data_IF_462496949713
#
_entry.id   IF_462496949713
#
_cell.length_a   1.000
_cell.length_b   1.000
_cell.length_c   1.000
_cell.angle_alpha   90.00
_cell.angle_beta   90.00
_cell.angle_gamma   90.00
#
_symmetry.space_group_name_H-M   'P 1'
#
loop_
_entity.id
_entity.type
_entity.pdbx_description
1 polymer ?
#
# COMPACT_ATOMS: atom_id res chain seq x y z
N UNK A 1 5.52 -32.44 0.12
CA UNK A 1 5.67 -32.11 -0.72
C UNK A 1 6.11 -30.31 -0.44
N UNK A 2 4.82 -29.33 0.17
CA UNK A 2 5.12 -27.94 0.47
C UNK A 2 6.33 -27.89 0.68
N UNK A 3 6.83 -28.03 2.50
CA UNK A 3 8.26 -28.34 3.17
C UNK A 3 9.44 -28.56 2.08
N UNK A 4 9.41 -29.55 0.87
CA UNK A 4 10.32 -29.48 0.30
C UNK A 4 10.67 -28.96 -0.91
N UNK A 5 9.76 -28.24 -1.00
CA UNK A 5 9.73 -27.21 -2.82
C UNK A 5 9.66 -28.28 -3.70
N UNK A 6 8.80 -29.30 -3.46
CA UNK A 6 8.89 -30.07 -4.73
C UNK A 6 7.67 -30.32 -5.71
N UNK A 7 7.04 -29.42 -5.47
CA UNK A 7 5.76 -29.31 -6.25
C UNK A 7 5.47 -28.23 -7.27
N UNK A 8 4.91 -28.27 -8.12
CA UNK A 8 4.47 -27.27 -9.07
C UNK A 8 4.19 -25.53 -8.29
N UNK A 9 4.96 -24.74 -9.15
CA UNK A 9 4.61 -23.47 -7.86
C UNK A 9 5.67 -23.40 -7.01
N UNK A 10 6.69 -23.93 -6.81
CA UNK A 10 7.76 -24.19 -5.87
C UNK A 10 8.80 -22.78 -5.86
N UNK A 11 8.62 -22.31 -7.12
CA UNK A 11 9.29 -20.63 -6.87
C UNK A 11 8.81 -19.52 -6.60
N UNK A 12 7.37 -19.90 -5.88
CA UNK A 12 7.08 -18.74 -5.49
C UNK A 12 6.44 -19.39 -3.56
N UNK A 13 7.56 -20.19 -2.58
CA UNK A 13 7.19 -20.33 -1.60
C UNK A 13 8.27 -19.48 -0.53
N UNK A 14 8.38 -18.47 -0.65
CA UNK A 14 8.69 -17.63 0.37
C UNK A 14 7.82 -17.05 1.09
N UNK A 15 6.65 -17.28 1.31
CA UNK A 15 5.97 -16.75 1.91
C UNK A 15 5.63 -17.98 3.09
N UNK A 16 6.25 -18.91 3.10
CA UNK A 16 6.45 -19.96 4.24
C UNK A 16 6.89 -19.78 5.53
N UNK A 17 8.02 -19.00 4.84
CA UNK A 17 8.81 -18.46 6.35
C UNK A 17 8.79 -17.08 7.12
N UNK A 18 7.51 -16.68 6.22
CA UNK A 18 7.71 -15.20 6.54
C UNK A 18 7.79 -14.62 7.84
N UNK A 19 6.27 -15.01 8.75
CA UNK A 19 6.41 -15.42 10.36
C UNK A 19 7.59 -15.47 10.80
N UNK A 20 8.58 -16.04 10.48
CA UNK A 20 9.69 -16.46 11.52
C UNK A 20 11.05 -15.71 10.78
N UNK A 21 10.74 -15.16 9.48
CA UNK A 21 12.00 -14.12 8.96
C UNK A 21 11.75 -12.65 8.79
N UNK A 22 10.90 -12.32 9.52
CA UNK A 22 10.14 -11.01 9.87
C UNK A 22 10.92 -10.54 11.53
N UNK A 23 12.07 -8.89 10.48
CA UNK A 23 12.85 -8.47 11.83
C UNK A 23 12.36 -7.47 12.85
N UNK A 24 12.41 -7.22 13.76
CA UNK A 24 12.06 -6.28 14.78
C UNK A 24 12.16 -5.04 14.07
N UNK A 25 13.60 -4.77 13.43
CA UNK A 25 14.22 -3.75 12.92
C UNK A 25 12.98 -3.49 11.79
N UNK A 26 12.62 -4.79 10.53
CA UNK A 26 11.93 -4.75 9.56
C UNK A 26 10.49 -3.94 10.15
N UNK A 27 9.90 -4.43 11.30
CA UNK A 27 8.66 -4.19 11.60
C UNK A 27 8.91 -2.41 11.95
N UNK A 28 10.05 -1.79 12.53
CA UNK A 28 10.15 -0.56 13.44
C UNK A 28 10.79 0.33 12.38
N UNK A 29 10.72 -0.09 11.07
CA UNK A 29 10.65 0.50 10.25
C UNK A 29 9.83 0.65 9.45
N UNK A 30 8.75 -0.15 8.72
CA UNK A 30 7.26 0.23 9.13
C UNK A 30 6.40 0.79 9.59
N UNK A 31 6.45 0.65 11.27
CA UNK A 31 5.75 1.68 11.62
C UNK A 31 6.09 3.03 11.69
N UNK A 32 7.54 3.51 11.68
CA UNK A 32 8.04 4.40 11.25
C UNK A 32 7.23 5.58 10.24
N UNK A 33 7.13 4.32 9.33
CA UNK A 33 6.56 5.08 8.17
C UNK A 33 4.94 5.28 8.16
N UNK A 34 4.34 4.18 8.75
CA UNK A 34 3.17 3.99 8.57
C UNK A 34 2.75 5.14 9.72
N UNK A 35 3.69 5.69 11.11
CA UNK A 35 3.54 6.81 11.89
C UNK A 35 3.68 8.04 11.10
N UNK A 36 4.46 8.39 10.52
CA UNK A 36 4.43 9.64 9.27
C UNK A 36 3.51 9.71 8.40
N UNK A 37 2.53 8.81 7.96
CA UNK A 37 1.59 8.49 7.02
C UNK A 37 0.35 9.30 8.18
N UNK A 38 -0.06 8.16 9.32
CA UNK A 38 -0.70 8.87 10.79
C UNK A 38 -0.22 10.61 10.87
N UNK A 39 0.34 10.79 11.08
CA UNK A 39 0.82 12.42 11.83
C UNK A 39 0.61 13.21 10.52
N UNK A 40 -0.10 12.84 9.34
CA UNK A 40 -0.01 14.38 8.30
C UNK A 40 -1.43 13.60 7.55
N UNK A 41 -1.87 12.38 7.56
CA UNK A 41 -3.29 12.54 6.78
C UNK A 41 -4.93 12.04 7.67
N UNK A 42 -5.79 12.76 7.41
CA UNK A 42 -6.81 12.09 7.51
C UNK A 42 -7.39 10.50 6.64
N UNK A 43 -6.81 10.28 5.79
CA UNK A 43 -6.98 9.35 4.98
C UNK A 43 -5.42 8.87 4.18
N UNK A 44 -5.68 7.47 4.54
CA UNK A 44 -4.65 6.70 3.45
C UNK A 44 -5.07 5.99 2.42
N UNK A 45 -4.55 6.63 1.16
CA UNK A 45 -5.26 5.44 -0.29
C UNK A 45 -4.47 4.38 -0.35
N UNK A 46 -4.63 3.13 -0.63
CA UNK A 46 -3.88 1.93 -0.78
C UNK A 46 -4.24 1.79 -2.19
N UNK A 47 -3.13 2.02 -2.82
CA UNK A 47 -3.47 1.40 -4.30
C UNK A 47 -2.64 0.03 -5.02
N UNK A 48 -3.65 -0.86 -5.40
CA UNK A 48 -3.24 -1.70 -5.87
C UNK A 48 -4.31 -2.67 -6.67
N UNK A 49 -4.18 -3.60 -6.83
CA UNK A 49 -4.86 -5.29 -7.63
C UNK A 49 -4.82 -6.25 -6.81
N UNK A 50 -6.00 -7.04 -6.62
CA UNK A 50 -5.70 -8.29 -6.26
C UNK A 50 -4.99 -8.86 -4.98
N UNK A 51 -4.17 -9.79 -5.32
CA UNK A 51 -3.37 -9.59 -3.85
C UNK A 51 -2.40 -8.92 -2.96
N UNK A 52 -1.92 -7.84 -3.80
CA UNK A 52 -1.94 -5.96 -3.66
C UNK A 52 -2.94 -5.11 -2.74
N UNK A 53 -3.97 -5.69 -2.40
CA UNK A 53 -4.71 -5.05 -1.98
C UNK A 53 -5.83 -5.78 -0.29
N UNK A 54 -6.31 -7.12 -1.15
CA UNK A 54 -7.18 -8.04 -0.55
C UNK A 54 -6.90 -8.47 0.51
N UNK A 55 -5.73 -8.73 0.70
CA UNK A 55 -5.05 -9.34 2.12
C UNK A 55 -5.13 -8.31 2.78
N UNK A 56 -4.52 -6.96 2.57
CA UNK A 56 -4.95 -6.24 3.65
C UNK A 56 -6.12 -5.60 4.10
N UNK A 57 -6.79 -5.91 3.31
CA UNK A 57 -8.47 -5.08 3.51
C UNK A 57 -8.90 -6.03 4.07
N UNK A 58 -8.69 -7.47 3.94
CA UNK A 58 -9.69 -8.27 5.01
C UNK A 58 -8.90 -8.20 6.22
N UNK A 59 -7.48 -8.38 6.52
CA UNK A 59 -6.97 -7.82 7.67
C UNK A 59 -7.28 -6.62 8.35
N UNK A 60 -7.88 -5.70 7.66
CA UNK A 60 -8.18 -3.93 8.29
C UNK A 60 -9.72 -4.38 8.77
N UNK A 61 -10.42 -4.92 7.51
CA UNK A 61 -11.78 -4.73 8.22
C UNK A 61 -12.13 -5.80 8.71
N UNK A 62 -11.50 -7.14 9.30
CA UNK A 62 -11.38 -8.07 10.24
C UNK A 62 -11.08 -7.10 12.26
N UNK A 63 -10.06 -6.44 11.94
CA UNK A 63 -9.57 -5.33 13.04
C UNK A 63 -10.19 -4.16 13.66
N UNK A 64 -10.84 -3.70 12.72
CA UNK A 64 -11.26 -2.41 12.85
C UNK A 64 -13.00 -2.45 13.71
N UNK A 65 -13.49 -1.64 14.00
CA UNK A 65 -14.79 -1.06 14.34
C UNK A 65 -15.42 -1.12 13.09
N UNK A 66 -16.80 -1.71 13.04
CA UNK A 66 -17.25 -1.73 11.88
C UNK A 66 -17.62 -0.28 11.52
N UNK A 67 -18.05 0.45 12.11
CA UNK A 67 -19.12 1.80 12.45
C UNK A 67 -18.33 2.81 12.16
N UNK A 68 -16.45 2.53 12.58
CA UNK A 68 -15.46 4.03 12.82
C UNK A 68 -15.86 5.10 11.14
N UNK A 69 -16.17 4.41 10.35
CA UNK A 69 -16.22 5.70 9.68
C UNK A 69 -17.01 6.98 9.71
N UNK A 70 -18.12 6.36 10.40
CA UNK A 70 -19.45 6.85 11.12
C UNK A 70 -18.76 8.41 12.48
N UNK A 71 -17.55 7.78 12.84
CA UNK A 71 -17.23 8.79 13.61
C UNK A 71 -17.01 9.98 13.70
N UNK A 72 -17.15 11.26 14.47
CA UNK A 72 -16.68 12.33 13.95
C UNK A 72 -15.28 12.55 14.45
N UNK A 73 -14.36 11.62 15.05
CA UNK A 73 -13.16 11.94 15.22
C UNK A 73 -12.16 10.77 15.25
N UNK A 74 -11.49 10.56 14.86
CA UNK A 74 -10.58 9.02 13.63
C UNK A 74 -9.04 9.05 14.96
N UNK A 75 -9.18 8.27 15.36
CA UNK A 75 -7.69 7.70 16.09
C UNK A 75 -6.55 7.59 15.23
N UNK A 76 -7.40 7.10 13.99
CA UNK A 76 -6.25 6.88 12.69
C UNK A 76 -7.03 6.70 11.43
N UNK A 77 -6.36 7.42 10.80
CA UNK A 77 -6.64 7.54 8.97
C UNK A 77 -7.14 6.73 8.95
N UNK A 78 -8.56 7.10 8.42
CA UNK A 78 -9.48 6.07 7.02
C UNK A 78 -8.15 5.43 6.04
N UNK A 79 -8.53 4.24 5.72
CA UNK A 79 -7.96 3.54 4.49
C UNK A 79 -9.17 3.59 3.75
N UNK A 80 -8.76 3.83 2.90
CA UNK A 80 -9.58 3.56 1.51
C UNK A 80 -8.76 2.91 0.07
N UNK A 81 -9.27 2.40 -0.70
CA UNK A 81 -9.06 1.75 -2.06
C UNK A 81 -8.80 1.91 -3.35
N UNK A 82 -7.80 1.75 -4.05
CA UNK A 82 -8.26 2.17 -5.36
C UNK A 82 -7.13 1.87 -6.51
N UNK A 83 -7.55 1.65 -7.94
CA UNK A 83 -6.73 1.21 -8.71
C UNK A 83 -6.83 -0.84 -8.79
N UNK A 84 -7.83 -0.83 -8.09
CA UNK A 84 -8.71 -2.36 -8.10
C UNK A 84 -9.68 -2.53 -9.65
N UNK A 85 -10.00 -1.56 -9.93
CA UNK A 85 -10.40 -1.15 -11.34
C UNK A 85 -10.20 -0.04 -12.39
N UNK A 86 -10.89 0.01 -13.02
CA UNK A 86 -11.20 1.62 -14.44
C UNK A 86 -12.10 1.84 -14.64
N UNK A 87 -12.80 1.59 -13.30
CA UNK A 87 -14.35 2.69 -13.23
C UNK A 87 -13.73 4.43 -12.74
N UNK A 88 -14.85 4.95 -13.88
CA UNK A 88 -14.52 6.87 -14.05
C UNK A 88 -15.35 7.09 -12.69
N UNK A 89 -16.37 6.82 -12.02
CA UNK A 89 -17.11 7.12 -11.39
C UNK A 89 -16.70 7.07 -10.01
N UNK A 90 -15.84 5.99 -9.45
CA UNK A 90 -15.44 5.43 -8.44
C UNK A 90 -14.38 6.69 -8.15
N UNK A 91 -13.90 6.41 -9.49
CA UNK A 91 -12.36 7.67 -8.85
C UNK A 91 -12.60 8.64 -9.35
N UNK A 92 -13.49 9.37 -9.99
CA UNK A 92 -14.13 10.92 -9.95
C UNK A 92 -14.61 10.85 -8.60
N UNK A 93 -15.44 10.09 -7.64
CA UNK A 93 -15.50 10.19 -6.24
C UNK A 93 -14.74 10.81 -5.65
N UNK A 94 -14.09 9.51 -5.50
CA UNK A 94 -12.56 9.03 -4.51
C UNK A 94 -11.74 10.83 -4.89
N UNK A 95 -11.72 11.34 -5.85
CA UNK A 95 -10.61 12.45 -5.66
C UNK A 95 -11.64 13.92 -5.33
N UNK A 96 -13.15 13.51 -5.97
CA UNK A 96 -14.08 14.90 -5.04
C UNK A 96 -14.10 14.94 -3.72
N UNK A 97 -13.86 13.79 -2.76
CA UNK A 97 -13.66 13.63 -1.64
C UNK A 97 -12.16 14.10 -0.72
N UNK A 98 -11.45 13.73 -1.92
CA UNK A 98 -10.27 13.97 -0.81
C UNK A 98 -9.60 15.31 -1.89
N UNK A 99 -10.44 16.15 -2.11
CA UNK A 99 -10.00 17.54 -2.22
C UNK A 99 -10.05 18.84 -0.80
N UNK A 100 -10.89 17.74 0.16
CA UNK A 100 -11.08 18.77 1.40
C UNK A 100 -10.72 17.87 2.46
N UNK A 101 -9.77 17.04 2.10
CA UNK A 101 -9.03 16.12 3.47
C UNK A 101 -7.81 15.95 2.89
N UNK A 102 -6.87 15.95 3.93
CA UNK A 102 -5.59 15.82 3.54
C UNK A 102 -5.12 13.81 3.87
N UNK A 103 -4.94 13.83 2.83
CA UNK A 103 -4.24 12.17 2.08
C UNK A 103 -3.24 12.19 1.68
N UNK A 104 -2.56 10.44 2.35
CA UNK A 104 -1.63 10.15 1.89
C UNK A 104 -1.91 8.92 0.63
N UNK A 105 -0.62 8.45 0.10
CA UNK A 105 -0.73 7.27 -1.08
C UNK A 105 0.25 5.76 -0.35
N UNK A 106 -0.50 4.65 -0.72
CA UNK A 106 0.46 3.65 -0.42
C UNK A 106 0.53 3.07 -1.89
N UNK A 107 1.24 3.31 -2.51
CA UNK A 107 1.22 2.21 -3.86
C UNK A 107 1.59 1.28 -4.13
N UNK A 108 1.35 -0.21 -4.87
CA UNK A 108 1.74 -1.40 -4.46
C UNK A 108 1.40 -1.85 -5.52
N UNK A 109 2.64 -2.01 -6.39
CA UNK A 109 2.87 -2.95 -7.42
C UNK A 109 4.24 -3.53 -7.86
N UNK A 110 4.47 -5.01 -7.95
CA UNK A 110 5.61 -5.50 -8.11
C UNK A 110 6.12 -5.22 -9.50
N UNK A 111 5.09 -5.10 -10.67
CA UNK A 111 6.11 -4.80 -11.85
C UNK A 111 6.60 -3.56 -12.00
N UNK A 112 5.48 -2.66 -11.90
CA UNK A 112 4.96 -1.27 -11.61
C UNK A 112 4.51 -1.00 -12.81
N UNK A 113 4.08 -1.71 -13.77
CA UNK A 113 3.81 -1.67 -14.85
C UNK A 113 2.07 -2.33 -15.38
N UNK A 114 1.53 -2.44 -14.44
CA UNK A 114 -0.16 -2.93 -14.24
C UNK A 114 -0.96 -1.28 -14.34
N UNK A 115 -1.91 -2.00 -15.40
CA UNK A 115 -2.65 -0.60 -15.68
C UNK A 115 -3.02 0.01 -15.09
N UNK A 116 -4.43 -0.54 -14.12
CA UNK A 116 -5.25 -0.21 -13.24
C UNK A 116 -4.81 1.13 -11.50
N UNK A 117 -3.68 0.18 -10.65
CA UNK A 117 -3.19 0.92 -9.90
C UNK A 117 -2.31 2.16 -10.71
N UNK A 118 -1.58 1.69 -12.02
CA UNK A 118 -0.98 3.07 -12.73
C UNK A 118 -1.93 4.44 -13.03
N UNK A 119 -2.99 4.13 -13.52
CA UNK A 119 -4.21 4.88 -13.62
C UNK A 119 -4.10 5.77 -12.45
N UNK A 120 -4.60 5.16 -11.60
CA UNK A 120 -5.32 5.55 -10.33
C UNK A 120 -3.81 6.46 -9.13
N UNK A 121 -3.15 5.66 -9.50
CA UNK A 121 -1.43 6.25 -9.08
C UNK A 121 -1.25 7.56 -9.53
N UNK A 122 -1.23 8.36 -10.70
CA UNK A 122 -1.10 8.99 -11.48
C UNK A 122 -1.73 10.22 -11.59
N UNK A 123 -3.41 10.21 -11.44
CA UNK A 123 -4.65 10.69 -11.12
C UNK A 123 -4.12 11.31 -9.34
N UNK A 124 -3.73 10.61 -8.37
CA UNK A 124 -3.67 10.75 -7.16
C UNK A 124 -2.55 11.46 -6.57
N UNK A 125 -1.40 11.18 -7.05
CA UNK A 125 -0.67 12.09 -7.17
C UNK A 125 -0.68 13.46 -7.69
N UNK A 126 -1.18 13.61 -8.86
CA UNK A 126 -0.82 15.11 -9.69
C UNK A 126 -1.88 15.89 -8.37
N UNK A 127 -3.13 14.71 -8.05
CA UNK A 127 -4.04 15.95 -7.11
C UNK A 127 -3.05 16.06 -5.58
N UNK A 128 -2.75 15.41 -5.05
CA UNK A 128 -2.05 15.10 -3.93
C UNK A 128 -0.66 16.72 -3.79
N UNK A 129 0.11 16.59 -5.23
CA UNK A 129 1.54 17.60 -5.65
C UNK A 129 0.78 19.09 -5.53
N UNK A 130 -0.92 19.18 -6.77
CA UNK A 130 -1.42 20.09 -6.30
C UNK A 130 -1.76 20.99 -4.80
N UNK A 131 -2.54 19.77 -3.84
CA UNK A 131 -2.60 20.31 -2.79
C UNK A 131 -1.50 20.74 -1.84
N UNK A 132 -0.60 20.27 -1.69
CA UNK A 132 0.31 20.27 -0.77
C UNK A 132 2.19 20.62 -1.29
N UNK A 133 2.01 20.55 -2.43
CA UNK A 133 3.66 20.90 -3.64
C UNK A 133 4.53 19.09 -3.78
N UNK A 134 5.02 19.18 -4.17
CA UNK A 134 6.12 17.95 -4.53
C UNK A 134 6.80 17.82 -3.45
N UNK A 135 7.13 18.50 -2.51
CA UNK A 135 8.00 18.14 -2.00
C UNK A 135 7.18 17.97 -0.56
N UNK A 136 6.25 18.02 -0.02
CA UNK A 136 5.37 17.89 0.90
C UNK A 136 5.34 16.45 0.95
N UNK A 137 4.59 16.07 -0.52
CA UNK A 137 3.47 15.18 -0.96
C UNK A 137 4.85 14.01 -1.40
N UNK A 138 6.36 13.94 -1.75
CA UNK A 138 6.35 12.58 -1.28
C UNK A 138 6.83 12.24 0.26
N UNK A 139 6.80 12.82 1.16
CA UNK A 139 6.50 12.34 2.71
C UNK A 139 5.23 11.76 2.75
N UNK A 140 4.39 11.74 1.92
CA UNK A 140 2.58 11.08 2.17
C UNK A 140 2.88 10.20 0.92
N UNK A 141 4.03 9.82 0.21
CA UNK A 141 4.02 8.49 -0.95
C UNK A 141 4.54 7.41 -0.41
N UNK A 142 4.47 5.94 0.09
CA UNK A 142 5.01 5.44 0.14
C UNK A 142 4.50 3.99 -1.03
N UNK A 143 5.62 3.74 -1.87
CA UNK A 143 5.61 2.96 -2.92
C UNK A 143 6.21 0.99 -2.56
N UNK A 144 5.57 -0.30 -2.64
CA UNK A 144 5.74 -0.98 -2.42
C UNK A 144 5.99 -2.05 -3.33
N UNK A 145 7.15 -2.23 -3.93
CA UNK A 145 7.33 -3.14 -5.22
C UNK A 145 8.58 -3.28 -5.47
N UNK A 146 9.06 -3.73 -6.49
CA UNK A 146 10.45 -4.42 -6.72
C UNK A 146 11.86 -3.99 -6.34
N UNK A 147 12.86 -4.46 -6.00
CA UNK A 147 13.77 -4.36 -5.02
C UNK A 147 14.61 -3.24 -6.05
N UNK A 148 14.94 -3.96 -7.58
CA UNK A 148 15.79 -3.38 -8.76
C UNK A 148 15.11 -2.75 -9.78
N UNK A 149 13.93 -3.57 -10.15
CA UNK A 149 13.10 -3.35 -11.27
C UNK A 149 11.70 -2.52 -11.47
N UNK A 150 11.41 -1.96 -12.51
CA UNK A 150 10.01 -1.75 -12.71
C UNK A 150 9.79 -0.62 -12.87
N UNK A 151 8.83 0.22 -13.79
CA UNK A 151 8.25 1.41 -13.59
C UNK A 151 8.24 2.05 -12.00
N UNK A 152 7.49 1.81 -11.59
CA UNK A 152 7.51 2.23 -9.96
C UNK A 152 8.69 2.34 -9.03
N UNK A 153 9.87 1.43 -9.57
CA UNK A 153 11.08 1.38 -8.19
C UNK A 153 11.74 2.35 -9.13
N UNK A 154 11.52 2.81 -10.80
CA UNK A 154 12.39 4.16 -10.93
C UNK A 154 11.64 4.94 -10.77
N UNK A 155 10.88 5.52 -10.26
CA UNK A 155 9.79 6.18 -10.58
C UNK A 155 10.15 7.11 -8.71
N UNK A 156 9.74 5.82 -7.50
CA UNK A 156 10.19 5.98 -6.36
C UNK A 156 11.62 7.07 -6.47
N UNK A 157 12.50 6.24 -6.91
CA UNK A 157 14.02 6.32 -6.29
C UNK A 157 14.17 7.71 -7.30
N UNK A 158 13.62 7.89 -8.53
CA UNK A 158 13.98 9.41 -9.08
C UNK A 158 12.96 10.18 -8.20
N UNK A 159 11.67 10.20 -7.43
CA UNK A 159 11.18 11.45 -7.05
C UNK A 159 11.55 11.30 -4.97
N UNK A 160 12.72 10.13 -4.84
CA UNK A 160 13.00 9.93 -3.28
C UNK A 160 11.57 9.60 -2.26
N UNK A 161 10.34 8.62 -3.45
CA UNK A 161 9.79 8.11 -1.90
C UNK A 161 10.09 7.34 -1.03
N UNK A 162 9.78 7.31 -0.10
CA UNK A 162 10.07 5.75 1.27
C UNK A 162 9.35 4.56 0.32
N UNK A 163 10.36 3.80 0.19
CA UNK A 163 9.62 2.54 -0.37
C UNK A 163 10.19 1.16 0.78
N UNK A 164 9.65 -0.13 0.23
CA UNK A 164 9.64 -1.25 0.91
C UNK A 164 9.09 -2.15 -0.25
N UNK A 165 10.13 -3.39 -0.14
CA UNK A 165 10.47 -4.52 -1.27
C UNK A 165 9.19 -5.56 -1.11
N UNK A 166 9.30 -5.90 -2.31
CA UNK A 166 7.65 -6.65 -2.34
C UNK A 166 9.23 -8.30 -2.63
N UNK A 167 9.31 -9.72 -2.09
CA UNK A 167 10.15 -10.34 -2.72
C UNK A 167 9.35 -11.21 -3.45
N UNK A 168 10.89 -11.24 -5.09
CA UNK A 168 10.40 -12.25 -6.31
C UNK A 168 10.10 -13.80 -5.79
N UNK A 169 9.94 -14.05 -5.11
CA UNK A 169 9.55 -16.01 -4.20
C UNK A 169 8.32 -15.63 -3.43
N UNK A 170 7.39 -14.48 -3.67
CA UNK A 170 6.16 -14.12 -2.85
C UNK A 170 5.03 -13.78 -3.86
N UNK A 171 4.09 -15.11 -4.26
CA UNK A 171 3.25 -14.62 -5.03
C UNK A 171 2.43 -13.57 -4.34
N UNK A 172 1.31 -12.95 -5.10
CA UNK A 172 0.76 -11.72 -4.60
C UNK A 172 -0.58 -12.35 -3.48
N UNK A 173 -0.66 -13.35 -3.82
CA UNK A 173 -2.04 -14.10 -2.74
C UNK A 173 -1.63 -14.57 -2.02
N UNK A 174 0.23 -14.54 -1.26
CA UNK A 174 0.75 -14.39 -0.14
C UNK A 174 1.03 -13.31 0.14
N UNK A 175 1.08 -12.21 0.33
CA UNK A 175 2.03 -11.27 0.30
C UNK A 175 1.16 -10.10 1.29
N UNK A 176 0.19 -10.71 2.38
CA UNK A 176 -0.52 -10.23 3.35
C UNK A 176 0.74 -10.06 4.94
N UNK A 177 1.35 -11.13 4.90
CA UNK A 177 2.52 -10.80 5.94
C UNK A 177 4.13 -10.50 5.33
N UNK A 178 3.95 -9.69 3.81
CA UNK A 178 4.93 -8.97 3.57
C UNK A 178 4.81 -7.50 4.01
N UNK A 179 5.17 -6.75 3.65
CA UNK A 179 4.72 -4.79 3.64
C UNK A 179 3.63 -4.64 3.26
N UNK A 180 3.52 -5.28 1.92
CA UNK A 180 1.99 -5.06 1.22
C UNK A 180 0.49 -4.61 2.64
N UNK A 181 0.67 -6.22 3.66
CA UNK A 181 -0.60 -6.06 4.02
C UNK A 181 0.20 -5.81 5.87
N UNK A 182 1.47 -5.56 6.03
CA UNK A 182 2.01 -5.18 7.30
C UNK A 182 2.05 -3.38 7.44
N UNK A 183 2.25 -3.20 6.41
CA UNK A 183 2.13 -1.23 6.56
C UNK A 183 0.88 -0.76 6.97
N UNK A 184 0.23 -1.19 5.83
CA UNK A 184 -1.54 -0.83 6.20
C UNK A 184 -2.37 -0.83 8.13
N UNK A 185 -1.87 -2.61 7.88
CA UNK A 185 -2.55 -2.94 9.51
C UNK A 185 -1.78 -1.89 10.39
N UNK A 186 -0.91 -1.32 10.17
CA UNK A 186 0.24 -0.79 10.76
C UNK A 186 -0.43 0.83 11.62
N UNK A 187 -1.05 1.33 10.19
CA UNK A 187 -1.42 2.57 9.93
C UNK A 187 -3.24 2.57 10.37
N UNK A 188 -3.81 1.59 10.74
CA UNK A 188 -4.96 1.31 11.28
C UNK A 188 -5.77 0.85 12.24
N UNK A 189 -4.24 0.13 13.05
CA UNK A 189 -4.54 -0.32 14.55
C UNK A 189 -3.15 0.16 15.60
#
# INVERSE_FOLDING_TARGET
MLHKGTGKGNDFLGWLHLPSEITEAHLADLETAAKQLKDRCEIVVVIGIGGSYLGAKAVIEALSDSFEFLRSEHKNPLVLFAGHNIGEDYLFELQTLLKNKSFGIVVISKSGTTTEPAIAFRLLKEQLEAQVGKDEAKHRIIAITDAKKGALRKLADTEGYKTFVIADNVGGRFSVLTPVGLLDRKSVV
#
